data_IF_781429688724
#
_entry.id   IF_781429688724
#
_cell.length_a   1.000
_cell.length_b   1.000
_cell.length_c   1.000
_cell.angle_alpha   90.00
_cell.angle_beta   90.00
_cell.angle_gamma   90.00
#
_symmetry.space_group_name_H-M   'P 1'
#
loop_
_entity.id
_entity.type
_entity.pdbx_description
1 polymer ?
#
# COMPACT_ATOMS: atom_id res chain seq x y z
N UNK A 1 -11.07 -4.18 7.62
CA UNK A 1 -9.88 -3.19 7.00
C UNK A 1 -10.59 -1.75 7.21
N UNK A 2 -9.66 -1.02 8.35
CA UNK A 2 -10.08 0.81 8.39
C UNK A 2 -9.32 1.43 7.16
N UNK A 3 -10.33 2.44 6.43
CA UNK A 3 -10.00 3.01 5.74
C UNK A 3 -8.99 4.11 6.02
N UNK A 4 -8.07 4.41 5.48
CA UNK A 4 -6.68 5.59 5.68
C UNK A 4 -7.21 6.54 4.45
N UNK A 5 -7.94 7.75 4.92
CA UNK A 5 -7.51 8.91 3.61
C UNK A 5 -6.16 9.54 3.71
N UNK A 6 -5.67 9.35 2.48
CA UNK A 6 -4.57 9.88 1.90
C UNK A 6 -4.57 11.24 1.45
N UNK A 7 -3.63 11.77 0.82
CA UNK A 7 -3.31 12.72 -0.17
C UNK A 7 -2.24 11.96 -1.53
N UNK A 8 -2.47 12.65 -2.35
CA UNK A 8 -1.55 12.63 -3.87
C UNK A 8 0.17 12.63 -3.55
N UNK A 9 0.07 13.22 -2.87
CA UNK A 9 1.76 13.47 -2.54
C UNK A 9 2.19 12.15 -1.42
N UNK A 10 1.12 11.73 -0.78
CA UNK A 10 1.53 10.66 0.10
C UNK A 10 1.73 9.28 -0.21
N UNK A 11 0.08 9.18 -1.04
CA UNK A 11 0.67 8.15 -1.85
C UNK A 11 1.92 7.34 -2.98
N UNK A 12 2.51 8.30 -3.47
CA UNK A 12 3.66 8.19 -3.98
C UNK A 12 5.21 7.90 -3.44
N UNK A 13 4.78 8.50 -1.70
CA UNK A 13 5.70 8.09 -0.70
C UNK A 13 5.64 6.68 -0.18
N UNK A 14 4.03 6.09 -0.06
CA UNK A 14 3.88 4.61 0.31
C UNK A 14 4.25 4.04 -0.79
N UNK A 15 4.13 3.87 -1.57
CA UNK A 15 3.77 2.95 -2.87
C UNK A 15 5.74 3.10 -2.92
N UNK A 16 6.31 3.73 -3.08
CA UNK A 16 7.46 3.67 -2.88
C UNK A 16 7.93 3.29 -1.57
N UNK A 17 8.15 3.62 -0.26
CA UNK A 17 8.31 2.87 0.52
C UNK A 17 8.11 0.87 1.19
N UNK A 18 6.71 1.24 0.63
CA UNK A 18 6.36 0.08 0.02
C UNK A 18 7.44 -1.25 -0.66
N UNK A 19 7.24 -0.27 -2.50
CA UNK A 19 8.25 -1.15 -3.19
C UNK A 19 9.60 -1.77 -2.81
N UNK A 20 10.28 -0.55 -1.82
CA UNK A 20 11.57 -0.91 -1.48
C UNK A 20 11.64 -2.11 -0.45
N UNK A 21 10.48 -1.86 0.63
CA UNK A 21 10.56 -2.79 1.82
C UNK A 21 10.32 -4.32 1.06
N UNK A 22 9.55 -4.60 0.23
CA UNK A 22 9.47 -5.76 -0.39
C UNK A 22 10.92 -6.46 -0.73
N UNK A 23 11.03 -5.60 -1.85
CA UNK A 23 12.66 -5.74 -2.46
C UNK A 23 13.31 -6.21 -0.87
N UNK A 24 13.88 -5.14 -0.31
CA UNK A 24 14.89 -5.59 0.93
C UNK A 24 14.62 -7.04 1.93
N UNK A 25 12.86 -6.98 2.50
CA UNK A 25 12.89 -8.09 2.81
C UNK A 25 13.00 -9.48 2.14
N UNK A 26 12.65 -9.69 0.80
CA UNK A 26 12.91 -10.81 -0.19
C UNK A 26 11.03 -10.90 -0.31
N UNK A 27 10.18 -10.26 -0.23
CA UNK A 27 8.56 -10.57 -0.57
C UNK A 27 8.53 -10.53 -1.89
N UNK A 28 7.66 -11.36 -2.27
CA UNK A 28 7.13 -11.58 -3.52
C UNK A 28 5.39 -10.79 -3.46
N UNK A 29 5.27 -10.28 -4.31
CA UNK A 29 3.98 -9.71 -4.67
C UNK A 29 3.38 -9.48 -6.20
N UNK A 30 2.37 -9.67 -5.88
CA UNK A 30 1.26 -9.44 -7.44
C UNK A 30 0.23 -8.04 -7.55
N UNK A 31 0.10 -7.54 -8.50
CA UNK A 31 -0.67 -6.50 -8.18
C UNK A 31 -2.05 -6.99 -9.39
N UNK A 32 -3.55 -6.47 -8.85
CA UNK A 32 -4.67 -6.88 -9.20
C UNK A 32 -5.23 -5.26 -9.15
N UNK A 33 -6.00 -5.23 -10.75
CA UNK A 33 -6.81 -3.85 -11.04
C UNK A 33 -8.26 -4.27 -11.21
N UNK A 34 -8.88 -5.20 -10.51
CA UNK A 34 -10.21 -5.45 -10.64
C UNK A 34 -11.01 -6.73 -11.27
N UNK A 35 -9.89 -6.96 -12.59
CA UNK A 35 -10.21 -8.17 -13.31
C UNK A 35 -8.46 -9.00 -13.75
N UNK A 36 -7.55 -8.72 -13.78
CA UNK A 36 -6.57 -9.35 -13.99
C UNK A 36 -5.33 -8.94 -13.02
N UNK A 37 -4.43 -10.07 -13.28
CA UNK A 37 -3.00 -9.64 -12.57
C UNK A 37 -2.21 -9.13 -13.65
N UNK A 38 -1.34 -7.83 -12.50
CA UNK A 38 -0.56 -7.16 -13.71
C UNK A 38 1.09 -7.65 -13.65
N UNK A 39 1.94 -7.71 -14.68
CA UNK A 39 3.04 -8.02 -14.49
C UNK A 39 3.30 -6.48 -14.04
N UNK A 40 4.86 -6.58 -12.91
CA UNK A 40 4.83 -5.10 -12.71
C UNK A 40 6.54 -5.43 -12.07
N UNK A 41 7.50 -4.64 -13.00
CA UNK A 41 9.03 -5.18 -12.54
C UNK A 41 9.57 -3.55 -12.14
N UNK A 42 8.71 -2.59 -11.69
CA UNK A 42 9.43 -1.23 -10.95
C UNK A 42 7.98 -0.38 -10.12
N UNK A 43 9.38 0.47 -9.49
CA UNK A 43 7.72 0.84 -8.65
C UNK A 43 6.55 2.34 -9.62
N UNK A 44 7.34 2.60 -11.10
CA UNK A 44 6.96 3.09 -11.92
C UNK A 44 5.75 2.87 -12.79
N UNK A 45 5.84 1.35 -12.90
CA UNK A 45 4.94 0.55 -13.24
C UNK A 45 3.74 0.09 -12.15
N UNK A 46 3.61 0.58 -10.72
CA UNK A 46 2.71 0.69 -9.80
C UNK A 46 1.89 1.97 -10.06
N UNK A 47 2.69 2.80 -9.84
CA UNK A 47 2.24 4.55 -10.15
C UNK A 47 1.47 4.76 -11.38
N UNK A 48 2.11 4.40 -12.31
CA UNK A 48 1.31 4.52 -13.65
C UNK A 48 -0.21 3.41 -13.65
N UNK A 49 0.18 2.40 -13.20
CA UNK A 49 -1.32 1.94 -12.93
C UNK A 49 -2.33 1.84 -12.25
N UNK A 50 -1.56 2.49 -11.13
CA UNK A 50 -2.68 3.31 -9.88
C UNK A 50 -3.26 4.65 -10.20
N UNK A 51 -1.84 5.04 -11.00
CA UNK A 51 -2.63 6.58 -11.64
C UNK A 51 -4.15 6.42 -12.64
N UNK A 52 -3.89 5.54 -13.55
CA UNK A 52 -4.97 4.90 -14.49
C UNK A 52 -5.83 4.21 -14.41
N UNK A 53 -5.99 3.86 -12.87
CA UNK A 53 -7.48 2.72 -11.94
C UNK A 53 -7.95 3.69 -10.96
N UNK A 54 -9.06 3.39 -10.84
CA UNK A 54 -10.02 3.80 -9.41
C UNK A 54 -9.67 3.26 -8.10
N UNK A 55 -9.07 2.00 -8.73
CA UNK A 55 -8.99 1.08 -7.74
C UNK A 55 -7.63 0.21 -7.90
N UNK A 56 -6.56 -0.36 -6.94
CA UNK A 56 -5.80 -1.26 -7.36
C UNK A 56 -5.85 -2.02 -5.89
N UNK A 57 -5.46 -3.26 -5.86
CA UNK A 57 -4.92 -4.40 -4.70
C UNK A 57 -3.49 -4.89 -5.43
N UNK A 58 -2.96 -4.71 -4.13
CA UNK A 58 -1.64 -5.43 -3.86
C UNK A 58 -1.50 -6.53 -3.38
N UNK A 59 -1.00 -7.63 -3.32
CA UNK A 59 -1.17 -8.93 -2.51
C UNK A 59 0.47 -8.96 -2.09
N UNK A 60 0.83 -9.52 -1.32
CA UNK A 60 2.15 -9.47 -0.54
C UNK A 60 2.32 -10.60 -0.21
N UNK A 61 3.33 -11.41 -0.30
CA UNK A 61 3.54 -12.78 0.40
C UNK A 61 5.33 -13.36 0.31
N UNK A 62 5.73 -13.56 1.60
CA UNK A 62 6.95 -14.27 1.85
C UNK A 62 6.94 -15.66 1.59
N UNK A 63 8.20 -15.85 0.66
CA UNK A 63 8.59 -17.35 0.56
C UNK A 63 8.22 -18.49 1.35
N UNK A 64 7.65 -18.41 2.91
CA UNK A 64 7.65 -19.04 3.74
C UNK A 64 6.15 -19.09 4.27
N UNK A 65 5.49 -18.79 2.91
CA UNK A 65 3.60 -18.86 2.91
C UNK A 65 3.27 -18.33 4.18
N UNK A 66 3.58 -17.76 5.08
CA UNK A 66 3.27 -17.87 6.96
C UNK A 66 3.04 -16.29 6.54
N UNK A 67 3.35 -15.93 6.16
CA UNK A 67 3.91 -13.82 6.59
C UNK A 67 3.23 -13.21 5.14
N UNK A 68 1.53 -12.68 4.97
CA UNK A 68 1.11 -11.93 4.05
C UNK A 68 0.12 -10.66 4.23
N UNK A 69 0.41 -10.01 3.09
CA UNK A 69 -0.37 -8.83 3.58
C UNK A 69 -1.36 -8.39 2.06
N UNK A 70 -2.36 -7.91 2.17
CA UNK A 70 -3.68 -7.05 1.12
C UNK A 70 -3.40 -5.94 1.66
N UNK A 71 -2.87 -4.99 0.46
CA UNK A 71 -2.97 -3.38 0.06
C UNK A 71 -4.07 -3.34 -0.89
N UNK A 72 -4.95 -2.25 -0.72
CA UNK A 72 -6.13 -1.81 -1.92
C UNK A 72 -5.93 -0.17 -1.64
N UNK A 73 -5.37 0.37 -2.70
CA UNK A 73 -4.85 1.63 -2.98
C UNK A 73 -6.08 2.25 -3.99
N UNK A 74 -7.14 3.56 -3.57
CA UNK A 74 -8.47 3.94 -4.40
C UNK A 74 -8.06 5.66 -4.77
N UNK A 75 -8.24 5.75 -5.64
CA UNK A 75 -8.21 7.24 -6.50
C UNK A 75 -9.11 7.83 -7.24
N UNK A 76 -10.10 6.98 -7.22
CA UNK A 76 -11.46 7.48 -7.72
C UNK A 76 -12.29 8.08 -7.08
N UNK A 77 -13.87 8.36 -7.27
CA UNK A 77 -14.53 9.27 -6.83
C UNK A 77 -14.91 9.30 -5.14
N UNK A 78 -14.76 8.33 -4.56
CA UNK A 78 -14.53 8.15 -3.03
C UNK A 78 -13.46 8.99 -2.60
N UNK A 79 -12.53 9.49 -3.53
CA UNK A 79 -11.23 9.80 -2.71
C UNK A 79 -9.87 8.97 -3.00
N UNK A 80 -8.72 9.87 -2.45
CA UNK A 80 -7.43 8.92 -2.31
C UNK A 80 -7.58 7.90 -0.92
N UNK A 81 -7.45 6.98 -1.03
CA UNK A 81 -7.00 6.30 0.20
C UNK A 81 -6.31 5.23 -0.08
N UNK A 82 -5.97 4.40 1.21
CA UNK A 82 -5.12 3.10 1.22
C UNK A 82 -5.98 2.50 2.69
N UNK A 83 -6.14 1.07 2.01
CA UNK A 83 -6.83 0.15 3.35
C UNK A 83 -6.02 -1.10 3.03
N UNK A 84 -5.24 -1.85 3.86
CA UNK A 84 -4.78 -3.07 3.98
C UNK A 84 -5.12 -4.09 5.78
N UNK A 85 -4.63 -5.17 5.15
CA UNK A 85 -4.58 -6.19 6.19
C UNK A 85 -3.94 -7.47 6.22
N UNK A 86 -3.19 -7.56 7.09
CA UNK A 86 -1.90 -8.55 6.93
C UNK A 86 -2.10 -9.59 7.88
N UNK A 87 -1.08 -10.83 7.97
CA UNK A 87 -1.09 -11.91 8.75
C UNK A 87 -0.59 -11.39 9.85
N UNK A 88 -0.89 -11.89 11.08
CA UNK A 88 -0.52 -11.84 12.50
C UNK A 88 1.35 -12.04 12.36
N UNK A 89 1.35 -13.03 11.44
CA UNK A 89 2.96 -13.21 11.39
C UNK A 89 3.85 -12.31 10.94
N UNK A 90 3.10 -11.51 10.45
CA UNK A 90 4.04 -10.11 10.24
C UNK A 90 4.16 -9.03 11.16
N UNK A 91 3.55 -9.15 12.20
CA UNK A 91 3.83 -8.40 13.32
C UNK A 91 4.72 -8.94 14.07
N UNK A 92 4.31 -10.12 14.20
CA UNK A 92 5.36 -11.00 15.01
C UNK A 92 6.57 -10.90 15.39
N UNK A 93 6.96 -11.05 13.35
CA UNK A 93 8.49 -10.85 12.61
C UNK A 93 8.79 -9.88 12.71
N UNK A 94 7.96 -8.39 12.81
CA UNK A 94 8.22 -7.24 12.67
C UNK A 94 9.03 -6.84 11.11
N UNK A 95 8.13 -7.68 10.08
CA UNK A 95 8.33 -7.02 8.92
C UNK A 95 7.69 -6.49 8.42
N UNK A 96 8.00 -5.72 7.38
CA UNK A 96 7.30 -4.41 6.53
C UNK A 96 6.13 -3.54 7.26
N UNK A 97 7.17 -3.40 8.68
CA UNK A 97 6.68 -2.22 9.62
C UNK A 97 7.00 -0.74 9.22
N UNK A 98 8.30 -0.60 8.31
CA UNK A 98 8.48 0.67 7.96
C UNK A 98 7.10 1.50 6.72
N UNK A 99 6.60 0.32 6.16
CA UNK A 99 5.39 0.88 5.41
C UNK A 99 4.15 0.81 5.98
N UNK A 100 3.76 0.31 6.98
CA UNK A 100 2.81 0.26 7.94
C UNK A 100 2.90 1.74 8.59
N UNK A 101 4.30 2.15 9.00
CA UNK A 101 4.50 2.87 10.35
C UNK A 101 3.89 4.48 9.32
N UNK A 102 4.76 3.99 8.34
CA UNK A 102 4.47 5.38 7.25
C UNK A 102 2.90 5.64 6.75
N UNK A 103 2.19 4.70 6.69
CA UNK A 103 0.55 4.77 6.30
C UNK A 103 0.17 5.09 7.31
N UNK A 104 0.37 4.92 8.88
CA UNK A 104 -0.48 5.64 10.14
C UNK A 104 0.03 7.06 10.33
N UNK A 105 0.97 7.49 10.03
CA UNK A 105 1.67 8.47 9.93
C UNK A 105 1.10 9.51 8.89
N UNK A 106 1.30 9.56 7.68
CA UNK A 106 0.37 9.82 6.63
C UNK A 106 -0.79 10.46 6.25
N UNK A 107 -1.58 9.25 6.73
CA UNK A 107 -3.12 9.18 6.89
C UNK A 107 -3.48 10.19 8.09
N UNK A 108 -2.76 10.28 9.32
CA UNK A 108 -3.30 11.22 10.57
C UNK A 108 -2.48 12.55 10.11
N UNK A 109 -1.87 12.85 9.03
CA UNK A 109 -1.17 14.36 8.54
C UNK A 109 -3.21 15.06 8.03
N UNK A 110 -3.47 14.34 7.66
CA UNK A 110 -5.24 15.16 6.63
C UNK A 110 -5.67 15.55 7.93
N UNK A 111 -6.02 15.46 9.60
CA UNK A 111 -6.84 15.37 10.31
C UNK A 111 -5.48 16.56 11.10
N UNK A 112 -4.71 17.04 10.60
CA UNK A 112 -3.79 18.18 11.27
C UNK A 112 -4.19 19.42 10.54
N UNK A 113 -4.15 19.08 9.10
CA UNK A 113 -4.49 20.25 8.34
C UNK A 113 -5.91 20.98 8.10
N UNK A 114 -7.19 19.60 8.81
CA UNK A 114 -8.57 19.95 8.94
C UNK A 114 -8.85 20.49 10.37
N UNK A 115 -8.00 20.56 11.19
CA UNK A 115 -7.62 21.32 12.69
C UNK A 115 -7.46 22.32 12.50
N UNK A 116 -6.45 23.15 11.17
CA UNK A 116 -5.67 24.01 11.25
C UNK A 116 -6.45 24.93 10.18
N UNK A 117 -7.94 24.86 9.65
CA UNK A 117 -8.35 25.33 8.61
C UNK A 117 -9.86 26.14 9.13
#
# INVERSE_FOLDING_TARGET
MNRLEITKRNEEKILNSFYSELNEQGFSFSVYDGELFNKVSSVDDILDLYHDLEMMSIHVKRGDYKASASFIFGNGEDGIYCMYDYSYSLQEKNLLTKTFNLIDELADERCERLALN
#
